data_IF_020198992076
#
_entry.id   IF_020198992076
#
_cell.length_a   1.000
_cell.length_b   1.000
_cell.length_c   1.000
_cell.angle_alpha   90.00
_cell.angle_beta   90.00
_cell.angle_gamma   90.00
#
_symmetry.space_group_name_H-M   'P 1'
#
loop_
_entity.id
_entity.type
_entity.pdbx_description
1 polymer ?
#
# COMPACT_ATOMS: atom_id res chain seq x y z
N UNK A 1 46.48 37.68 3.38
CA UNK A 1 45.83 37.37 3.84
C UNK A 1 44.65 37.10 2.55
N UNK A 2 44.90 36.10 2.23
CA UNK A 2 43.95 35.24 0.96
C UNK A 2 42.63 34.77 2.00
N UNK A 3 41.96 35.42 0.98
CA UNK A 3 40.28 35.49 1.50
C UNK A 3 39.71 34.12 0.31
N UNK A 4 39.33 33.45 1.15
CA UNK A 4 38.99 31.87 0.09
C UNK A 4 37.33 32.31 0.24
N UNK A 5 36.80 33.01 -0.96
CA UNK A 5 35.76 33.07 -1.23
C UNK A 5 35.36 31.83 -1.26
N UNK A 6 34.29 31.12 -0.37
CA UNK A 6 33.83 29.57 -0.40
C UNK A 6 32.38 29.96 -1.11
N UNK A 7 32.78 29.24 -2.56
CA UNK A 7 31.80 29.25 -3.88
C UNK A 7 30.38 28.13 -2.89
N UNK A 8 29.68 29.22 -2.65
CA UNK A 8 28.17 28.28 -2.66
C UNK A 8 27.89 27.35 -3.31
N UNK A 9 28.27 26.20 -3.06
CA UNK A 9 27.38 25.12 -4.87
C UNK A 9 26.48 25.75 -4.72
N UNK A 10 25.20 26.26 -5.68
CA UNK A 10 24.25 26.44 -5.75
C UNK A 10 23.17 25.01 -5.68
N UNK A 11 22.78 24.51 -4.61
CA UNK A 11 22.06 23.03 -5.35
C UNK A 11 20.99 22.65 -6.45
N UNK A 12 21.44 21.92 -7.50
CA UNK A 12 20.75 21.25 -8.46
C UNK A 12 19.13 21.63 -8.09
N UNK A 13 18.09 22.19 -8.96
CA UNK A 13 17.02 21.52 -9.17
C UNK A 13 16.81 20.17 -8.77
N UNK A 14 17.58 18.99 -9.06
CA UNK A 14 17.51 17.32 -8.80
C UNK A 14 17.80 17.53 -7.38
N UNK A 15 19.08 18.33 -6.28
CA UNK A 15 19.13 18.04 -5.46
C UNK A 15 18.11 18.85 -4.42
N UNK A 16 17.61 20.05 -4.67
CA UNK A 16 16.44 20.99 -4.34
C UNK A 16 15.03 19.55 -4.33
N UNK A 17 14.85 19.16 -5.01
CA UNK A 17 13.34 18.18 -5.51
C UNK A 17 14.12 16.78 -4.22
N UNK A 18 14.98 16.51 -4.34
CA UNK A 18 15.47 14.94 -3.70
C UNK A 18 15.26 15.53 -1.80
N UNK A 19 15.66 16.82 -1.30
CA UNK A 19 15.76 16.77 -0.31
C UNK A 19 13.98 17.25 -0.10
N UNK A 20 13.42 17.99 -0.82
CA UNK A 20 11.98 18.35 -0.39
C UNK A 20 11.27 17.10 0.10
N UNK A 21 11.42 16.06 -1.35
CA UNK A 21 10.64 14.96 -0.88
C UNK A 21 11.15 13.94 0.14
N UNK A 22 12.41 14.01 0.79
CA UNK A 22 12.41 13.11 1.94
C UNK A 22 12.02 14.16 2.95
N UNK A 23 11.70 15.45 3.42
CA UNK A 23 11.55 15.69 4.47
C UNK A 23 9.72 15.64 4.52
N UNK A 24 9.57 15.78 3.02
CA UNK A 24 7.75 15.11 2.77
C UNK A 24 7.26 14.10 3.25
N UNK A 25 7.97 13.09 3.11
CA UNK A 25 8.40 11.41 3.43
C UNK A 25 8.33 11.09 5.08
N UNK A 26 9.30 11.95 5.58
CA UNK A 26 10.19 11.72 7.09
C UNK A 26 8.25 12.55 7.66
N UNK A 27 7.33 13.41 7.35
CA UNK A 27 6.90 14.08 7.70
C UNK A 27 5.30 13.05 7.74
N UNK A 28 5.16 12.93 6.46
CA UNK A 28 4.26 11.84 6.09
C UNK A 28 3.97 10.54 7.43
N UNK A 29 5.38 10.25 7.34
CA UNK A 29 5.76 8.76 7.75
C UNK A 29 5.58 8.94 9.38
N UNK A 30 5.64 10.31 9.94
CA UNK A 30 5.93 10.70 11.63
C UNK A 30 7.22 10.09 12.13
N UNK A 31 8.05 9.67 11.07
CA UNK A 31 9.31 9.33 11.15
C UNK A 31 10.57 10.57 11.29
N UNK A 32 10.88 11.80 12.02
CA UNK A 32 11.89 12.43 11.70
C UNK A 32 13.55 11.35 11.36
N UNK A 33 14.04 10.44 11.56
CA UNK A 33 14.76 9.69 11.20
C UNK A 33 14.63 8.83 10.53
N UNK A 34 13.75 8.97 9.28
CA UNK A 34 13.43 7.83 8.46
C UNK A 34 14.63 8.52 6.90
N UNK A 35 15.29 7.25 6.76
CA UNK A 35 16.37 7.13 6.25
C UNK A 35 15.88 7.26 3.94
N UNK A 36 16.00 8.35 3.65
CA UNK A 36 15.29 8.31 2.46
C UNK A 36 16.79 8.37 1.36
N UNK A 37 16.56 7.63 0.92
CA UNK A 37 17.50 7.58 -0.57
C UNK A 37 17.10 7.34 -1.83
N UNK A 38 17.95 7.81 -3.08
CA UNK A 38 17.47 7.39 -3.95
C UNK A 38 18.38 6.90 -5.08
N UNK A 39 17.82 5.65 -5.65
CA UNK A 39 18.28 4.29 -6.26
C UNK A 39 17.96 4.02 -7.87
N UNK A 40 18.20 3.08 -8.86
CA UNK A 40 18.36 2.85 -9.76
C UNK A 40 16.89 1.74 -9.62
N UNK A 41 16.54 1.46 -8.57
CA UNK A 41 16.10 -0.12 -8.20
C UNK A 41 15.00 0.19 -7.23
N UNK A 42 14.08 1.79 -7.22
CA UNK A 42 13.40 1.64 -5.90
C UNK A 42 11.92 1.26 -7.08
N UNK A 43 10.79 1.64 -6.39
CA UNK A 43 10.80 2.01 -4.80
C UNK A 43 11.11 1.12 -3.88
N UNK A 44 11.48 0.92 -2.79
CA UNK A 44 11.54 0.05 -1.89
C UNK A 44 12.12 0.50 0.02
N UNK A 45 10.85 0.09 0.64
CA UNK A 45 10.86 -0.07 1.78
C UNK A 45 11.68 -1.24 2.79
N UNK A 46 12.77 -0.92 3.54
CA UNK A 46 13.31 -1.37 4.44
C UNK A 46 13.87 -1.35 5.63
N UNK A 47 12.88 -1.64 6.95
CA UNK A 47 12.74 -1.14 8.04
C UNK A 47 12.80 0.52 7.90
N UNK A 48 13.65 1.24 8.94
CA UNK A 48 13.65 3.07 8.21
C UNK A 48 14.34 3.56 7.28
N UNK A 49 14.65 2.55 6.19
CA UNK A 49 15.14 3.33 5.34
C UNK A 49 14.35 3.00 3.81
N UNK A 50 14.02 4.35 2.97
CA UNK A 50 12.70 4.42 2.21
C UNK A 50 13.89 4.97 0.64
N UNK A 51 14.30 3.63 -0.20
CA UNK A 51 14.81 4.03 -1.34
C UNK A 51 13.57 4.17 -2.48
N UNK A 52 13.96 5.15 -2.87
CA UNK A 52 12.98 5.78 -4.15
C UNK A 52 14.06 5.68 -5.37
N UNK A 53 12.80 6.21 -6.83
CA UNK A 53 13.75 5.92 -7.86
C UNK A 53 14.36 7.23 -8.46
N UNK A 54 15.34 7.20 -8.52
CA UNK A 54 16.06 8.91 -9.31
C UNK A 54 15.37 9.69 -9.43
N UNK A 55 15.33 11.23 -9.64
CA UNK A 55 14.38 12.10 -9.62
C UNK A 55 14.32 12.59 -11.18
N UNK A 56 13.34 12.64 -12.21
CA UNK A 56 13.36 12.97 -13.13
C UNK A 56 14.23 14.28 -13.44
N UNK A 57 14.68 14.64 -14.92
CA UNK A 57 15.23 15.59 -15.40
C UNK A 57 14.13 16.88 -15.00
N UNK A 58 13.15 17.07 -15.21
CA UNK A 58 11.77 17.94 -15.02
C UNK A 58 11.28 17.44 -13.68
N UNK A 59 11.19 18.76 -12.86
CA UNK A 59 10.76 18.25 -11.41
C UNK A 59 9.30 18.87 -11.05
N UNK A 60 8.94 19.01 -12.29
CA UNK A 60 7.62 19.48 -12.53
C UNK A 60 6.63 18.87 -12.96
N UNK A 61 6.96 18.10 -13.54
CA UNK A 61 6.40 17.10 -14.58
C UNK A 61 5.87 15.86 -14.14
N UNK A 62 4.82 15.06 -14.71
CA UNK A 62 4.14 14.41 -13.93
C UNK A 62 4.89 12.93 -13.77
N UNK A 63 6.21 12.81 -14.19
CA UNK A 63 7.02 11.47 -13.70
C UNK A 63 7.57 12.05 -12.60
N UNK A 64 7.65 13.18 -11.84
CA UNK A 64 8.25 13.83 -10.68
C UNK A 64 6.98 13.79 -9.98
N UNK A 65 5.35 14.10 -10.43
CA UNK A 65 4.31 14.01 -9.63
C UNK A 65 3.76 12.21 -9.31
N UNK A 66 4.25 11.79 -10.02
CA UNK A 66 4.01 10.18 -9.76
C UNK A 66 5.17 9.48 -8.72
N UNK A 67 6.60 10.03 -8.65
CA UNK A 67 7.89 9.66 -7.75
C UNK A 67 7.02 10.40 -6.58
N UNK A 68 6.44 11.57 -6.17
CA UNK A 68 5.90 11.97 -5.00
C UNK A 68 5.26 11.24 -4.42
N UNK A 69 3.94 10.51 -5.26
CA UNK A 69 2.99 9.72 -4.90
C UNK A 69 3.49 8.42 -4.44
N UNK A 70 5.01 7.89 -5.14
CA UNK A 70 5.23 6.96 -4.79
C UNK A 70 5.81 6.70 -3.07
N UNK A 71 6.59 7.79 -2.62
CA UNK A 71 7.24 8.23 -1.74
C UNK A 71 6.14 8.44 -0.66
N UNK A 72 4.71 9.29 -1.30
CA UNK A 72 3.99 9.83 -0.03
C UNK A 72 3.13 8.58 -0.03
N UNK A 73 2.74 7.29 -0.67
CA UNK A 73 2.17 6.35 -0.43
C UNK A 73 3.04 5.07 0.60
N UNK A 74 4.22 5.32 0.61
CA UNK A 74 5.28 4.39 1.31
C UNK A 74 5.45 5.04 2.67
N UNK A 75 5.20 6.47 2.75
CA UNK A 75 5.60 7.15 3.89
C UNK A 75 4.30 6.96 4.61
N UNK A 76 2.83 7.17 4.16
CA UNK A 76 1.83 6.75 4.71
C UNK A 76 1.49 5.15 5.49
N UNK A 77 2.18 3.98 4.44
CA UNK A 77 2.24 2.71 5.37
C UNK A 77 2.93 2.75 6.27
N UNK A 78 4.12 3.62 6.84
CA UNK A 78 4.79 3.76 8.00
C UNK A 78 3.81 4.28 9.02
N UNK A 79 3.34 5.13 8.96
CA UNK A 79 2.24 6.08 9.89
C UNK A 79 1.16 4.97 10.27
N UNK A 80 0.50 4.23 8.80
CA UNK A 80 -1.14 3.90 9.14
C UNK A 80 -1.03 2.10 8.89
N UNK A 81 -0.27 1.65 9.23
CA UNK A 81 0.23 -0.13 9.74
C UNK A 81 0.75 -0.67 9.99
N UNK A 82 -0.09 -1.62 10.69
CA UNK A 82 0.89 -2.34 11.54
C UNK A 82 1.11 -4.16 10.90
N UNK A 83 2.60 -4.18 10.58
CA UNK A 83 2.79 -5.54 9.98
C UNK A 83 2.86 -7.17 10.29
N UNK A 84 2.71 -6.66 11.87
CA UNK A 84 2.24 -7.65 12.51
C UNK A 84 1.05 -8.23 12.75
N UNK A 85 0.07 -7.00 12.90
CA UNK A 85 -1.30 -6.91 12.55
C UNK A 85 -1.99 -8.07 11.53
N UNK A 86 -1.75 -7.11 10.06
CA UNK A 86 -1.13 -7.76 8.49
C UNK A 86 -0.76 -9.32 8.67
N UNK A 87 0.29 -9.87 8.87
CA UNK A 87 0.62 -10.79 9.11
C UNK A 87 -0.10 -11.78 9.28
N UNK A 88 -0.93 -11.46 10.63
CA UNK A 88 -1.93 -12.40 11.42
C UNK A 88 -3.44 -12.34 10.27
N UNK A 89 -3.68 -11.74 9.52
CA UNK A 89 -5.06 -11.10 8.73
C UNK A 89 -4.81 -11.86 7.37
N UNK A 90 -4.00 -11.73 6.96
CA UNK A 90 -3.57 -11.86 5.35
C UNK A 90 -3.67 -13.22 5.05
N UNK A 91 -4.37 -13.59 3.76
CA UNK A 91 -4.83 -14.88 3.90
C UNK A 91 -3.41 -15.47 2.97
N UNK A 92 -3.19 -16.43 3.09
CA UNK A 92 -2.75 -18.11 2.97
C UNK A 92 -2.60 -17.96 0.69
N UNK A 93 -3.78 -18.07 0.34
CA UNK A 93 -3.95 -18.07 -1.06
C UNK A 93 -3.30 -17.12 -1.30
N UNK A 94 -2.94 -17.16 -2.47
CA UNK A 94 -2.10 -15.93 -3.81
C UNK A 94 -2.78 -14.60 -3.63
N UNK A 95 -4.14 -15.50 -4.33
CA UNK A 95 -4.98 -14.47 -5.10
C UNK A 95 -6.04 -13.43 -3.97
N UNK A 96 -6.26 -14.06 -3.50
CA UNK A 96 -6.99 -13.42 -1.95
C UNK A 96 -6.10 -12.72 -1.33
N UNK A 97 -5.03 -12.92 -0.82
CA UNK A 97 -3.65 -12.59 -0.65
C UNK A 97 -2.93 -10.85 -1.46
N UNK A 98 -3.42 -11.26 -2.90
CA UNK A 98 -3.12 -9.73 -3.89
C UNK A 98 -4.23 -8.83 -3.90
N UNK A 99 -5.62 -9.24 -3.61
CA UNK A 99 -6.61 -8.34 -3.17
C UNK A 99 -6.68 -8.20 -2.07
N UNK A 100 -5.92 -8.64 -0.35
CA UNK A 100 -6.07 -8.21 0.22
C UNK A 100 -5.14 -7.40 0.13
N UNK A 101 -3.80 -7.42 0.34
CA UNK A 101 -2.96 -5.91 -0.16
C UNK A 101 -3.52 -4.79 -0.63
N UNK A 102 -3.97 -5.63 -1.92
CA UNK A 102 -3.84 -3.94 -2.80
C UNK A 102 -5.69 -2.87 -1.93
N UNK A 103 -6.36 -3.94 -1.24
CA UNK A 103 -7.40 -3.31 -0.80
C UNK A 103 -7.07 -2.45 0.64
N UNK A 104 -5.88 -3.61 1.40
CA UNK A 104 -5.59 -2.63 2.56
C UNK A 104 -4.56 -1.63 2.26
N UNK A 105 -3.87 -1.49 1.06
CA UNK A 105 -2.94 -0.48 0.53
C UNK A 105 -3.90 0.94 0.15
N UNK A 106 -5.32 0.57 -0.07
CA UNK A 106 -6.33 1.72 -0.01
C UNK A 106 -7.02 1.98 1.00
N UNK A 107 -6.47 1.41 2.16
CA UNK A 107 -7.40 1.76 3.23
C UNK A 107 -6.27 2.77 3.94
N UNK A 108 -4.72 2.45 3.86
CA UNK A 108 -3.74 3.44 4.31
C UNK A 108 -3.80 4.70 3.47
N UNK A 109 -3.93 4.57 2.33
CA UNK A 109 -3.91 5.30 1.59
C UNK A 109 -5.14 6.94 1.81
N UNK A 110 -6.30 5.84 2.18
CA UNK A 110 -7.20 6.99 1.93
C UNK A 110 -7.43 7.88 3.47
N UNK A 111 -7.00 6.78 4.53
CA UNK A 111 -6.99 7.45 5.96
C UNK A 111 -6.05 8.44 6.23
N UNK A 112 -4.70 8.13 5.34
CA UNK A 112 -3.45 8.63 5.78
C UNK A 112 -3.74 10.21 4.90
N UNK A 113 -4.43 10.15 3.57
CA UNK A 113 -4.33 11.42 2.76
C UNK A 113 -5.63 12.32 3.09
N UNK A 114 -6.35 11.73 4.02
CA UNK A 114 -8.28 12.63 4.00
C UNK A 114 -8.25 14.19 4.40
N UNK A 115 -7.42 14.95 4.66
CA UNK A 115 -6.83 16.06 4.60
C UNK A 115 -6.06 17.03 3.74
N UNK A 116 -4.92 16.09 2.91
CA UNK A 116 -3.99 16.33 2.07
C UNK A 116 -4.22 16.25 0.46
N UNK A 117 -5.09 17.31 0.08
CA UNK A 117 -5.41 17.12 -1.64
C UNK A 117 -4.27 16.68 -2.42
N UNK A 118 -2.78 17.51 -1.98
CA UNK A 118 -1.75 17.62 -3.19
C UNK A 118 -1.17 16.09 -2.38
N UNK A 119 -1.33 15.16 -1.72
CA UNK A 119 -0.64 13.86 -1.48
C UNK A 119 -1.81 12.81 -2.29
N UNK A 120 -2.94 13.28 -2.31
CA UNK A 120 -4.10 12.26 -2.84
C UNK A 120 -4.05 12.43 -4.29
N UNK A 121 -3.64 13.58 -4.89
CA UNK A 121 -3.13 13.60 -6.56
C UNK A 121 -2.09 13.08 -7.30
N UNK A 122 -0.98 13.05 -6.05
CA UNK A 122 0.56 12.56 -6.16
C UNK A 122 0.24 11.16 -6.49
N UNK A 123 -0.23 10.50 -5.21
CA UNK A 123 -1.23 9.17 -5.46
C UNK A 123 -1.42 8.71 -6.48
N UNK A 124 -2.97 9.42 -6.75
CA UNK A 124 -3.56 9.09 -8.52
C UNK A 124 -2.87 9.27 -9.32
N UNK A 125 -1.56 9.96 -9.46
CA UNK A 125 -0.58 10.25 -10.40
C UNK A 125 0.19 8.94 -10.61
N UNK A 126 1.06 8.51 -9.21
CA UNK A 126 1.67 7.43 -9.38
C UNK A 126 0.64 5.82 -9.45
N UNK A 127 -0.68 5.79 -9.39
CA UNK A 127 -1.21 4.83 -9.40
C UNK A 127 -1.74 5.06 -11.08
N UNK A 128 -1.90 5.73 -11.99
CA UNK A 128 -2.67 5.58 -13.15
C UNK A 128 -1.00 5.32 -13.80
N UNK A 129 0.06 5.66 -13.48
CA UNK A 129 1.60 5.05 -14.05
C UNK A 129 1.58 4.55 -14.18
N UNK A 130 1.24 3.52 -12.67
CA UNK A 130 1.45 1.69 -12.54
C UNK A 130 0.60 1.30 -13.10
N UNK A 131 -0.50 1.68 -13.27
CA UNK A 131 -1.27 0.67 -14.39
C UNK A 131 -1.18 1.00 -15.70
N UNK A 132 -0.98 2.04 -16.14
CA UNK A 132 -0.18 2.05 -17.76
C UNK A 132 0.50 0.96 -18.08
N UNK A 133 1.70 1.48 -17.49
CA UNK A 133 3.41 0.42 -17.40
C UNK A 133 2.88 -1.06 -17.24
N UNK A 134 1.82 -1.21 -16.32
CA UNK A 134 1.42 -2.71 -16.37
C UNK A 134 0.47 -3.29 -17.85
N UNK A 135 -0.36 -2.27 -18.30
CA UNK A 135 -1.05 -2.79 -19.76
C UNK A 135 -2.70 -3.06 -19.17
N UNK A 136 -3.07 -2.47 -17.51
CA UNK A 136 -3.97 -2.89 -17.31
C UNK A 136 -5.07 -1.71 -17.45
N UNK A 137 -4.37 -0.30 -17.67
CA UNK A 137 -5.52 0.68 -18.42
C UNK A 137 -5.72 0.65 -19.16
N UNK A 138 -4.87 -0.33 -20.34
CA UNK A 138 -5.32 -0.32 -21.51
C UNK A 138 -6.67 -1.69 -21.76
N UNK A 139 -6.95 -2.19 -20.61
CA UNK A 139 -7.75 -3.88 -20.90
C UNK A 139 -9.51 -3.19 -21.78
N UNK A 140 -10.00 -3.67 -22.02
CA UNK A 140 -10.75 -3.45 -23.17
C UNK A 140 -11.68 -4.64 -22.95
N UNK A 141 -11.19 -5.58 -22.18
CA UNK A 141 -12.20 -7.00 -21.88
C UNK A 141 -11.99 -7.13 -20.30
N UNK A 142 -12.80 -7.76 -19.70
CA UNK A 142 -13.22 -7.81 -18.01
C UNK A 142 -11.88 -8.96 -17.78
N UNK A 143 -11.99 -9.86 -18.25
CA UNK A 143 -10.90 -11.16 -17.95
C UNK A 143 -9.42 -10.45 -17.68
N UNK A 144 -8.81 -9.26 -18.41
CA UNK A 144 -8.04 -9.24 -18.40
C UNK A 144 -7.31 -7.57 -17.36
N UNK A 145 -8.57 -7.41 -17.20
CA UNK A 145 -8.45 -6.28 -15.29
C UNK A 145 -7.83 -6.93 -14.14
N UNK A 146 -6.79 -6.56 -13.63
CA UNK A 146 -6.55 -7.38 -12.73
C UNK A 146 -7.60 -7.04 -11.55
N UNK A 147 -8.24 -8.10 -10.68
CA UNK A 147 -9.11 -7.98 -9.75
C UNK A 147 -8.70 -6.94 -8.58
N UNK A 148 -7.62 -7.39 -8.13
CA UNK A 148 -7.32 -6.49 -7.18
C UNK A 148 -6.98 -5.09 -7.16
N UNK A 149 -6.70 -4.83 -8.05
CA UNK A 149 -6.56 -3.29 -8.25
C UNK A 149 -7.90 -3.04 -8.91
N UNK A 150 -8.99 -3.23 -9.14
CA UNK A 150 -10.18 -3.32 -9.69
C UNK A 150 -11.21 -3.12 -8.51
N UNK A 151 -10.56 -3.63 -7.67
CA UNK A 151 -11.39 -4.10 -6.00
C UNK A 151 -11.01 -2.94 -5.24
N UNK A 152 -9.35 -2.42 -5.04
CA UNK A 152 -9.12 -1.76 -4.59
C UNK A 152 -9.54 -0.35 -4.94
N UNK A 153 -9.47 0.53 -6.31
CA UNK A 153 -10.47 1.06 -6.54
C UNK A 153 -11.80 1.63 -6.35
N UNK A 154 -12.69 0.75 -6.39
CA UNK A 154 -14.04 0.50 -6.05
C UNK A 154 -14.14 0.65 -3.84
N UNK A 155 -13.16 -0.04 -3.56
CA UNK A 155 -12.85 0.51 -1.81
C UNK A 155 -12.67 2.30 -2.06
N UNK A 156 -11.34 2.64 -2.90
CA UNK A 156 -11.01 3.92 -2.81
C UNK A 156 -12.61 5.05 -2.70
N UNK A 157 -13.01 4.50 -3.79
CA UNK A 157 -14.25 5.43 -4.48
C UNK A 157 -15.20 5.24 -2.96
N UNK A 158 -15.40 4.51 -2.62
CA UNK A 158 -16.39 4.40 -1.32
C UNK A 158 -15.39 5.12 -0.01
N UNK A 159 -14.43 5.25 0.67
CA UNK A 159 -13.49 5.78 1.60
C UNK A 159 -13.59 7.17 1.31
N UNK A 160 -13.28 7.46 0.02
CA UNK A 160 -12.89 9.52 -0.46
C UNK A 160 -13.77 9.73 -1.06
N UNK A 161 -15.37 8.99 -1.63
CA UNK A 161 -15.98 10.00 -2.56
C UNK A 161 -15.56 9.93 -3.02
N UNK A 162 -14.34 10.18 -3.92
CA UNK A 162 -13.94 10.30 -5.12
C UNK A 162 -13.61 9.15 -6.44
N UNK A 163 -14.48 9.76 -7.37
CA UNK A 163 -14.74 8.46 -8.58
C UNK A 163 -12.95 7.98 -8.94
N UNK A 164 -12.94 6.72 -9.37
CA UNK A 164 -11.76 6.49 -9.78
C UNK A 164 -10.94 7.82 -11.04
N UNK A 165 -9.88 7.96 -11.05
CA UNK A 165 -8.99 8.48 -11.84
C UNK A 165 -9.24 8.15 -13.28
N UNK A 166 -9.54 9.29 -13.82
CA UNK A 166 -9.62 9.33 -15.54
C UNK A 166 -9.21 8.51 -16.35
N UNK A 167 -7.78 8.26 -16.43
CA UNK A 167 -7.22 7.48 -17.15
C UNK A 167 -7.62 5.56 -16.43
N UNK A 168 -8.18 5.74 -15.73
CA UNK A 168 -8.48 4.08 -15.04
C UNK A 168 -10.18 3.70 -15.15
N UNK A 169 -10.63 4.72 -15.12
CA UNK A 169 -12.13 4.79 -15.00
C UNK A 169 -12.97 3.30 -16.00
N UNK A 170 -11.90 3.73 -16.93
CA UNK A 170 -13.00 2.53 -18.31
C UNK A 170 -12.50 1.13 -17.73
N UNK A 171 -10.91 1.18 -17.08
CA UNK A 171 -10.60 -0.48 -16.52
C UNK A 171 -11.72 -0.80 -15.97
N UNK A 172 -12.28 0.01 -14.40
CA UNK A 172 -12.78 -0.52 -13.67
C UNK A 172 -14.62 -0.59 -14.11
N UNK A 173 -15.08 -0.02 -14.86
CA UNK A 173 -16.70 0.48 -15.63
C UNK A 173 -16.54 -1.21 -16.32
N UNK A 174 -15.44 -1.63 -17.10
CA UNK A 174 -15.81 -3.29 -17.36
C UNK A 174 -15.99 -4.58 -16.34
N UNK A 175 -15.57 -4.33 -15.16
CA UNK A 175 -15.87 -5.23 -14.08
C UNK A 175 -16.83 -4.27 -12.79
N UNK A 176 -17.08 -3.73 -12.93
CA UNK A 176 -17.82 -2.64 -12.09
C UNK A 176 -19.27 -3.39 -11.53
N UNK A 177 -19.84 -3.88 -12.42
CA UNK A 177 -21.42 -4.14 -12.40
C UNK A 177 -21.23 -5.93 -11.56
N UNK A 178 -20.34 -6.57 -11.96
CA UNK A 178 -19.95 -7.92 -11.36
C UNK A 178 -19.69 -7.80 -10.37
N UNK A 179 -18.67 -6.85 -10.03
CA UNK A 179 -18.17 -7.18 -8.29
C UNK A 179 -18.89 -6.12 -7.77
N UNK A 180 -19.85 -5.47 -8.23
CA UNK A 180 -20.96 -4.94 -7.50
C UNK A 180 -22.07 -5.70 -6.36
N UNK A 181 -22.33 -6.60 -7.77
CA UNK A 181 -23.02 -7.92 -7.78
C UNK A 181 -22.92 -8.63 -6.90
N UNK A 182 -21.62 -8.94 -6.66
CA UNK A 182 -21.31 -10.18 -6.02
C UNK A 182 -20.89 -9.37 -4.27
N UNK A 183 -20.12 -8.27 -4.22
CA UNK A 183 -19.47 -7.55 -3.08
C UNK A 183 -19.94 -6.59 -2.68
N UNK A 184 -20.95 -5.75 -3.14
CA UNK A 184 -21.34 -4.22 -2.89
C UNK A 184 -21.30 -4.31 -1.37
N UNK A 185 -22.50 -5.32 -0.48
CA UNK A 185 -23.02 -4.96 0.57
C UNK A 185 -21.67 -5.01 1.53
N UNK A 186 -20.42 -5.76 1.11
CA UNK A 186 -19.58 -6.09 1.99
C UNK A 186 -18.49 -5.14 1.65
N UNK A 187 -18.44 -4.61 0.33
CA UNK A 187 -17.59 -3.43 0.36
C UNK A 187 -18.31 -2.15 1.07
N UNK A 188 -18.96 -1.97 1.07
CA UNK A 188 -20.09 -0.68 1.89
C UNK A 188 -19.80 -0.81 3.30
N UNK A 189 -19.76 -1.67 3.67
CA UNK A 189 -19.23 -2.57 4.77
C UNK A 189 -17.93 -2.33 5.76
N UNK A 190 -16.84 -2.19 4.73
CA UNK A 190 -15.81 -1.82 4.59
C UNK A 190 -15.84 -0.26 5.57
N UNK A 191 -16.16 0.92 4.83
CA UNK A 191 -16.14 2.11 4.92
C UNK A 191 -16.23 2.46 6.28
N UNK A 192 -16.90 1.68 7.29
CA UNK A 192 -17.38 2.72 8.70
C UNK A 192 -15.73 1.79 9.58
N UNK A 193 -15.28 1.35 9.09
CA UNK A 193 -13.45 0.28 9.97
C UNK A 193 -12.75 0.90 9.08
N UNK A 194 -12.46 2.06 8.13
CA UNK A 194 -11.12 2.42 7.56
C UNK A 194 -10.22 2.54 8.63
N UNK A 195 -10.81 3.00 9.83
CA UNK A 195 -9.90 3.81 10.85
C UNK A 195 -9.52 2.58 11.73
N UNK A 196 -9.76 1.79 11.62
CA UNK A 196 -9.45 0.59 12.62
C UNK A 196 -8.49 -0.86 11.37
N UNK A 197 -7.49 -0.89 11.50
CA UNK A 197 -6.91 -2.25 10.63
C UNK A 197 -7.67 -3.19 10.96
N UNK A 198 -7.51 -3.49 12.40
CA UNK A 198 -8.13 -5.31 12.61
C UNK A 198 -9.48 -5.48 12.09
N UNK A 199 -10.69 -4.53 13.06
CA UNK A 199 -12.12 -4.62 12.06
C UNK A 199 -12.11 -4.53 10.48
N UNK A 200 -11.20 -3.88 10.06
CA UNK A 200 -11.19 -3.71 8.38
C UNK A 200 -10.59 -4.84 7.72
N UNK A 201 -9.31 -4.86 8.57
CA UNK A 201 -8.95 -6.39 7.75
C UNK A 201 -10.12 -7.78 8.11
N UNK A 202 -10.40 -8.16 9.27
CA UNK A 202 -11.47 -8.98 9.42
C UNK A 202 -12.92 -8.76 8.66
N UNK A 203 -13.39 -7.64 8.11
CA UNK A 203 -14.28 -7.75 7.41
C UNK A 203 -13.94 -7.69 6.24
N UNK A 204 -12.64 -7.62 5.23
CA UNK A 204 -12.26 -7.96 4.02
C UNK A 204 -12.51 -9.42 3.62
N UNK A 205 -12.19 -10.37 4.93
CA UNK A 205 -12.22 -11.34 4.73
C UNK A 205 -14.05 -11.89 3.74
N UNK A 206 -14.67 -11.02 4.37
CA UNK A 206 -16.10 -10.93 3.81
C UNK A 206 -16.50 -10.95 2.15
N UNK A 207 -15.04 -9.55 1.83
CA UNK A 207 -15.48 -9.40 0.59
C UNK A 207 -14.82 -10.64 -0.17
N UNK A 208 -13.63 -11.09 0.16
CA UNK A 208 -13.20 -12.12 -0.34
C UNK A 208 -13.65 -13.69 -0.58
N UNK A 209 -14.79 -13.76 0.74
CA UNK A 209 -15.70 -14.85 0.35
C UNK A 209 -16.65 -14.50 -0.86
N UNK A 210 -17.09 -13.51 -0.95
CA UNK A 210 -17.66 -12.79 -1.78
C UNK A 210 -17.41 -12.83 -3.49
N UNK A 211 -16.75 -13.08 -3.29
CA UNK A 211 -15.56 -13.23 -4.94
C UNK A 211 -15.26 -14.35 -5.13
N UNK A 212 -15.31 -15.32 -4.08
CA UNK A 212 -14.74 -16.62 -4.91
C UNK A 212 -13.68 -16.82 -4.71
N UNK A 213 -13.08 -16.30 -3.42
CA UNK A 213 -11.56 -16.26 -2.95
C UNK A 213 -11.56 -16.54 -1.73
N UNK A 214 -10.33 -17.83 -1.19
CA UNK A 214 -10.21 -17.94 0.04
C UNK A 214 -9.34 -17.42 0.64
N UNK A 215 -9.79 -16.74 2.39
CA UNK A 215 -10.31 -15.73 2.50
C UNK A 215 -8.78 -16.98 4.29
N UNK A 216 -8.44 -18.53 3.98
CA UNK A 216 -7.95 -18.76 4.93
C UNK A 216 -8.81 -18.46 6.13
N UNK A 217 -8.61 -19.77 7.24
CA UNK A 217 -9.49 -19.84 8.25
C UNK A 217 -8.58 -18.81 9.33
N UNK A 218 -7.94 -18.24 8.94
CA UNK A 218 -7.39 -17.04 10.10
C UNK A 218 -6.29 -17.89 11.55
N UNK A 219 -6.46 -19.32 11.73
CA UNK A 219 -6.10 -20.22 12.83
C UNK A 219 -3.92 -19.94 12.64
N UNK A 220 -3.60 -18.90 12.96
CA UNK A 220 -2.67 -19.16 13.56
C UNK A 220 -3.02 -20.68 14.25
N UNK A 221 -1.84 -21.80 13.93
CA UNK A 221 -1.40 -22.65 14.67
C UNK A 221 -1.22 -21.77 16.26
N UNK A 222 -1.94 -22.13 16.82
CA UNK A 222 -1.68 -22.22 18.37
C UNK A 222 -0.65 -23.44 18.93
N UNK A 223 0.35 -23.05 18.63
CA UNK A 223 1.72 -23.63 19.17
C UNK A 223 1.04 -23.75 20.49
N UNK A 224 0.69 -25.50 20.29
CA UNK A 224 0.33 -26.30 21.54
C UNK A 224 2.11 -26.36 22.39
N UNK A 225 1.78 -25.57 23.32
CA UNK A 225 2.59 -26.12 24.14
C UNK A 225 2.58 -27.57 24.44
N UNK A 226 2.90 -28.70 24.30
CA UNK A 226 2.77 -29.84 24.44
C UNK A 226 3.24 -30.35 25.71
N UNK A 227 3.27 -29.61 27.21
CA UNK A 227 4.09 -30.59 28.17
C UNK A 227 4.34 -31.70 27.90
N UNK A 228 5.90 -31.88 27.49
CA UNK A 228 5.97 -33.63 27.36
C UNK A 228 5.49 -34.03 28.88
N UNK A 229 5.32 -35.36 28.82
CA UNK A 229 5.12 -36.25 29.97
C UNK A 229 6.57 -36.92 29.97
N UNK A 230 6.96 -36.51 31.49
CA UNK A 230 8.22 -37.66 32.28
C UNK A 230 7.64 -38.95 31.95
N UNK A 231 7.54 -39.33 31.41
CA UNK A 231 7.82 -40.95 31.57
C UNK A 231 9.06 -41.31 33.45
N UNK A 232 8.20 -41.94 34.32
CA UNK A 232 9.25 -42.38 35.28
C UNK A 232 10.13 -43.91 34.76
N UNK A 233 11.77 -43.54 34.88
CA UNK A 233 12.62 -44.52 34.91
C UNK A 233 12.04 -45.97 35.73
N UNK A 234 12.08 -47.19 34.98
CA UNK A 234 12.07 -47.93 36.03
C UNK A 234 13.06 -48.38 36.88
N UNK A 235 13.09 -48.71 37.91
CA UNK A 235 13.70 -48.77 39.41
C UNK A 235 14.13 -50.40 38.86
N UNK A 236 15.06 -50.68 38.78
CA UNK A 236 16.36 -52.13 38.91
C UNK A 236 15.67 -52.98 40.47
N UNK A 237 15.10 -53.96 40.15
CA UNK A 237 15.54 -54.89 41.84
C UNK A 237 17.03 -55.49 41.85
N UNK A 238 17.43 -55.35 43.36
CA UNK A 238 18.41 -55.99 43.69
C UNK A 238 18.29 -57.38 43.41
#
# INVERSE_FOLDING_TARGET
>A
LLYVSGMAVSDTPAEVFKRALAHAARALAEQPDLEVAFASDGPKLSGHQLTLPTPPRDPSGPEAQALRGQADRMALRLANHDEGLNARLRPADASAAEVFDAVEQTRIEAVGSASLTGVRDNMNAALVSRLHRMGAAAATEAQRVPVAEAVGLLVRERLTGEPAPDGLKAMVDLVREDLEDRAGDQLDALTALASDQGAFGAALKDVLRALDLDPGDGRGEDASDDPGEEEPDPQEPD
#
